data_IF_122983473539
#
_entry.id   IF_122983473539
#
_cell.length_a   1.000
_cell.length_b   1.000
_cell.length_c   1.000
_cell.angle_alpha   90.00
_cell.angle_beta   90.00
_cell.angle_gamma   90.00
#
_symmetry.space_group_name_H-M   'P 1'
#
loop_
_entity.id
_entity.type
_entity.pdbx_description
1 polymer ?
#
# COMPACT_ATOMS: atom_id res chain seq x y z
N UNK A 1 19.43 -18.81 -3.17
CA UNK A 1 18.11 -20.09 -2.95
C UNK A 1 17.08 -18.65 -1.96
N UNK A 2 15.95 -18.67 -2.53
CA UNK A 2 14.48 -17.99 -2.09
C UNK A 2 13.65 -19.32 -0.89
N UNK A 3 13.78 -18.74 0.30
CA UNK A 3 12.45 -19.73 0.93
C UNK A 3 11.14 -18.69 1.30
N UNK A 4 10.24 -18.88 0.89
CA UNK A 4 8.90 -17.97 1.23
C UNK A 4 7.97 -18.93 2.34
N UNK A 5 7.67 -17.87 3.66
CA UNK A 5 6.88 -18.72 4.56
C UNK A 5 5.53 -17.87 3.97
N UNK A 6 4.20 -18.85 4.06
CA UNK A 6 3.04 -18.36 3.91
C UNK A 6 2.48 -19.08 5.17
N UNK A 7 2.02 -17.69 5.61
CA UNK A 7 0.94 -17.81 6.81
C UNK A 7 -0.56 -17.64 6.98
N UNK A 8 -1.25 -18.15 7.40
CA UNK A 8 -2.78 -18.50 6.92
C UNK A 8 -3.18 -18.78 8.74
N UNK A 9 -4.84 -18.25 8.38
CA UNK A 9 -5.60 -18.36 9.29
C UNK A 9 -6.62 -19.30 9.13
N UNK A 10 -6.57 -20.76 8.02
CA UNK A 10 -7.39 -21.57 7.49
C UNK A 10 -6.41 -22.72 6.59
N UNK A 11 -6.48 -23.96 6.48
CA UNK A 11 -5.80 -24.59 5.86
C UNK A 11 -5.46 -24.32 4.55
N UNK A 12 -4.82 -24.83 3.63
CA UNK A 12 -4.51 -24.63 2.28
C UNK A 12 -5.56 -24.85 1.20
N UNK A 13 -6.41 -25.81 1.36
CA UNK A 13 -7.56 -26.90 0.37
C UNK A 13 -8.64 -26.09 0.51
N UNK A 14 -8.55 -24.82 1.74
CA UNK A 14 -9.57 -23.38 1.76
C UNK A 14 -9.14 -22.08 1.50
N UNK A 15 -7.68 -22.26 1.91
CA UNK A 15 -6.79 -20.65 1.69
C UNK A 15 -6.71 -20.55 0.47
N UNK A 16 -7.35 -19.45 -0.41
CA UNK A 16 -7.03 -19.41 -1.37
C UNK A 16 -6.07 -18.13 -1.75
N UNK A 17 -4.71 -17.76 -1.87
CA UNK A 17 -3.43 -17.37 -1.60
C UNK A 17 -3.63 -16.30 -1.78
N UNK A 18 -5.06 -15.64 -1.72
CA UNK A 18 -5.47 -14.13 -0.83
C UNK A 18 -5.74 -14.01 0.43
N UNK A 19 -5.25 -15.19 1.33
CA UNK A 19 -5.97 -15.02 2.75
C UNK A 19 -4.41 -15.12 4.15
N UNK A 20 -3.04 -14.74 3.51
CA UNK A 20 -2.35 -15.34 4.01
C UNK A 20 -1.59 -14.17 3.88
N UNK A 21 -0.58 -14.08 4.65
CA UNK A 21 0.50 -13.19 4.84
C UNK A 21 1.65 -13.90 4.60
N UNK A 22 2.90 -13.20 3.84
CA UNK A 22 4.17 -13.49 3.53
C UNK A 22 5.57 -13.16 3.89
N UNK A 23 6.30 -14.02 4.30
CA UNK A 23 7.81 -13.93 4.48
C UNK A 23 8.81 -14.23 3.88
N UNK A 24 9.70 -13.60 3.23
CA UNK A 24 10.65 -14.45 2.11
C UNK A 24 11.96 -14.27 2.68
N UNK A 25 12.94 -15.04 2.64
CA UNK A 25 13.95 -15.46 3.23
C UNK A 25 15.01 -16.10 2.30
N UNK A 26 16.17 -15.03 1.88
CA UNK A 26 17.25 -15.51 0.67
C UNK A 26 18.35 -16.06 1.07
N UNK A 27 19.14 -17.00 1.19
CA UNK A 27 19.87 -17.61 1.52
C UNK A 27 21.25 -17.49 -0.17
N UNK A 28 22.32 -17.35 -0.01
CA UNK A 28 23.52 -17.71 -0.81
C UNK A 28 22.98 -18.65 -1.64
N UNK A 29 23.41 -18.70 -3.32
CA UNK A 29 22.89 -20.24 -3.52
C UNK A 29 23.89 -20.81 -3.68
N UNK A 30 25.38 -20.71 -3.05
CA UNK A 30 25.78 -22.04 -2.30
C UNK A 30 25.65 -22.47 -1.32
N UNK A 31 24.81 -22.20 -0.72
CA UNK A 31 23.48 -23.01 0.47
C UNK A 31 22.77 -24.62 -0.06
N UNK A 32 23.36 -23.94 -1.30
CA UNK A 32 22.20 -25.67 -1.84
C UNK A 32 23.89 -26.72 -1.84
N UNK A 33 24.84 -26.33 -2.04
CA UNK A 33 26.15 -26.93 -1.64
C UNK A 33 26.33 -27.78 -0.03
N UNK A 34 25.91 -27.39 0.39
CA UNK A 34 25.69 -27.59 2.30
C UNK A 34 24.90 -29.19 2.05
N UNK A 35 25.92 -30.38 2.42
CA UNK A 35 25.12 -31.71 2.60
C UNK A 35 23.73 -31.13 3.72
N UNK A 36 23.23 -31.86 3.22
CA UNK A 36 21.83 -31.72 4.30
C UNK A 36 21.11 -30.63 4.31
N UNK A 37 21.01 -29.59 2.86
CA UNK A 37 20.69 -28.36 3.05
C UNK A 37 19.13 -28.14 2.85
N UNK A 38 18.31 -29.70 2.26
CA UNK A 38 17.29 -29.66 2.29
C UNK A 38 16.04 -29.81 3.85
N UNK A 39 17.18 -30.78 4.75
CA UNK A 39 16.62 -31.15 5.94
C UNK A 39 16.87 -29.50 7.03
N UNK A 40 17.97 -29.04 7.02
CA UNK A 40 18.28 -27.56 7.55
C UNK A 40 17.40 -26.61 6.78
N UNK A 41 16.63 -26.47 5.74
CA UNK A 41 15.69 -25.46 5.04
C UNK A 41 14.39 -25.81 6.56
N UNK A 42 13.92 -27.50 5.90
CA UNK A 42 13.40 -27.99 6.81
C UNK A 42 13.35 -27.82 8.42
N UNK A 43 14.36 -27.73 8.70
CA UNK A 43 14.76 -27.30 10.46
C UNK A 43 14.57 -26.09 10.53
N UNK A 44 14.38 -25.32 9.69
CA UNK A 44 13.87 -23.58 10.00
C UNK A 44 13.16 -23.21 9.63
N UNK A 45 12.56 -23.93 9.09
CA UNK A 45 10.80 -23.61 8.77
C UNK A 45 9.75 -24.60 10.13
N UNK A 46 10.10 -25.79 10.52
CA UNK A 46 9.87 -26.63 11.75
C UNK A 46 9.70 -25.71 13.01
N UNK A 47 11.50 -24.55 13.24
CA UNK A 47 11.61 -23.74 14.24
C UNK A 47 10.53 -22.66 14.12
N UNK A 48 10.62 -21.95 12.98
CA UNK A 48 9.29 -20.76 12.87
C UNK A 48 8.12 -21.17 12.61
N UNK A 49 7.45 -22.38 12.73
CA UNK A 49 6.71 -23.29 12.34
C UNK A 49 5.76 -23.22 14.27
N UNK A 50 6.75 -23.67 15.20
CA UNK A 50 6.71 -23.81 16.71
C UNK A 50 6.71 -22.56 17.42
N UNK A 51 7.27 -21.16 16.88
CA UNK A 51 7.71 -19.92 17.37
C UNK A 51 6.10 -19.05 16.81
N UNK A 52 5.16 -19.38 15.48
CA UNK A 52 3.90 -18.77 15.01
C UNK A 52 2.77 -19.49 15.98
N UNK A 53 2.06 -18.80 15.98
CA UNK A 53 0.27 -19.33 16.21
C UNK A 53 -0.54 -19.44 15.08
N UNK A 54 0.06 -19.34 13.96
CA UNK A 54 -0.62 -19.61 12.22
C UNK A 54 -0.39 -20.71 12.02
N UNK A 55 -1.55 -20.79 11.07
CA UNK A 55 -1.10 -22.07 10.14
C UNK A 55 0.11 -21.68 9.42
N UNK A 56 1.26 -22.48 8.73
CA UNK A 56 2.21 -22.36 8.01
C UNK A 56 2.57 -23.24 6.78
N UNK A 57 3.05 -22.88 5.88
CA UNK A 57 3.50 -23.55 4.36
C UNK A 57 4.67 -22.86 4.07
N UNK A 58 5.73 -23.75 3.26
CA UNK A 58 6.38 -23.21 2.10
C UNK A 58 7.11 -23.35 1.08
N UNK A 59 7.40 -22.81 0.58
CA UNK A 59 7.78 -22.48 -0.76
C UNK A 59 8.97 -22.21 -1.04
N UNK A 60 10.12 -23.15 -1.36
CA UNK A 60 11.32 -23.58 -1.94
C UNK A 60 11.81 -24.26 -3.06
N UNK A 61 11.92 -23.15 -3.92
CA UNK A 61 11.40 -23.70 -5.65
C UNK A 61 13.21 -24.79 -6.27
N UNK A 62 14.30 -24.27 -5.55
CA UNK A 62 15.21 -24.74 -5.62
C UNK A 62 15.50 -26.15 -4.81
N UNK A 63 14.85 -26.63 -4.04
CA UNK A 63 14.67 -27.85 -2.93
C UNK A 63 13.13 -28.89 -3.73
N UNK A 64 12.87 -28.37 -4.33
CA UNK A 64 10.84 -29.09 -4.83
C UNK A 64 10.01 -28.56 -3.26
N UNK A 65 10.15 -28.26 -2.65
CA UNK A 65 9.02 -27.80 -1.89
C UNK A 65 8.19 -26.51 -2.33
N UNK A 66 7.02 -26.79 -2.50
CA UNK A 66 6.12 -26.26 -3.14
C UNK A 66 4.81 -27.01 -2.34
N UNK A 67 4.06 -25.53 -1.48
CA UNK A 67 3.44 -25.21 -0.33
C UNK A 67 3.65 -26.27 0.13
N UNK A 68 5.00 -26.48 0.96
CA UNK A 68 5.34 -27.63 2.03
C UNK A 68 3.91 -27.57 3.20
N UNK A 69 3.60 -27.83 3.49
CA UNK A 69 3.43 -27.83 5.33
C UNK A 69 3.95 -28.16 6.07
N UNK A 70 3.86 -26.99 7.01
CA UNK A 70 4.67 -26.92 8.77
C UNK A 70 4.10 -27.03 9.84
N UNK A 71 3.18 -26.67 9.34
CA UNK A 71 2.00 -26.36 10.52
C UNK A 71 0.60 -26.16 10.62
N UNK A 72 -0.13 -27.16 10.89
CA UNK A 72 -1.80 -27.26 9.91
C UNK A 72 -2.81 -26.76 10.87
N UNK A 73 -2.59 -26.51 12.48
CA UNK A 73 -3.75 -26.30 13.50
C UNK A 73 -2.70 -24.70 13.90
N UNK A 74 -3.77 -23.53 14.45
CA UNK A 74 -3.27 -22.88 15.01
C UNK A 74 -3.55 -22.78 16.80
N UNK A 75 -2.29 -22.72 16.87
CA UNK A 75 -1.91 -22.34 18.39
C UNK A 75 -2.81 -21.13 19.10
N UNK A 76 -3.37 -20.16 18.76
CA UNK A 76 -3.94 -19.28 19.33
C UNK A 76 -5.39 -19.30 18.38
N UNK A 77 -6.56 -18.34 19.06
CA UNK A 77 -7.79 -17.83 18.52
C UNK A 77 -7.21 -16.73 17.90
N UNK A 78 -6.09 -15.79 18.08
CA UNK A 78 -6.00 -14.69 16.75
C UNK A 78 -6.16 -14.96 15.93
N UNK A 79 -6.51 -14.22 15.16
CA UNK A 79 -6.32 -13.86 13.73
C UNK A 79 -5.17 -13.05 13.17
N UNK A 80 -4.83 -14.06 11.91
CA UNK A 80 -3.52 -13.83 11.16
C UNK A 80 -3.66 -12.60 11.16
N UNK A 81 -4.57 -11.83 10.47
CA UNK A 81 -4.75 -11.00 9.38
C UNK A 81 -4.97 -9.13 10.51
N UNK A 82 -5.29 -9.46 11.51
CA UNK A 82 -5.38 -8.51 12.70
C UNK A 82 -4.32 -8.15 13.83
N UNK A 83 -3.34 -9.57 13.55
CA UNK A 83 -2.09 -8.88 14.56
C UNK A 83 -0.86 -8.80 13.57
N UNK A 84 -0.18 -7.71 13.41
CA UNK A 84 0.99 -7.20 12.03
C UNK A 84 1.13 -7.08 13.36
N UNK A 85 2.25 -8.11 14.31
CA UNK A 85 2.91 -8.40 15.46
C UNK A 85 4.04 -9.10 15.06
N UNK A 86 5.14 -8.88 14.28
CA UNK A 86 6.52 -9.44 13.89
C UNK A 86 7.42 -9.83 14.79
N UNK A 87 7.83 -11.03 15.06
CA UNK A 87 9.61 -10.90 15.67
C UNK A 87 10.34 -11.05 14.39
N UNK A 88 11.52 -10.24 14.38
CA UNK A 88 12.35 -10.14 12.83
C UNK A 88 13.65 -10.45 13.67
N UNK A 89 14.21 -11.32 13.16
CA UNK A 89 15.91 -11.44 13.23
C UNK A 89 16.41 -10.83 12.25
N UNK A 90 17.87 -10.38 12.87
CA UNK A 90 18.63 -9.20 11.76
C UNK A 90 19.84 -9.74 11.96
N UNK A 91 20.57 -9.88 10.29
CA UNK A 91 22.04 -10.82 9.78
C UNK A 91 22.28 -9.54 8.77
N UNK A 92 23.34 -9.55 9.79
CA UNK A 92 24.26 -8.59 8.43
C UNK A 92 25.57 -9.14 8.12
N UNK A 93 26.01 -9.27 6.52
CA UNK A 93 27.55 -9.25 6.25
C UNK A 93 28.26 -7.90 6.27
N UNK A 94 29.01 -8.15 6.96
CA UNK A 94 30.39 -6.95 6.88
C UNK A 94 30.92 -7.03 5.52
N UNK A 95 31.21 -5.93 4.74
CA UNK A 95 31.37 -5.76 3.55
C UNK A 95 32.37 -6.28 3.06
N UNK A 96 32.15 -6.93 1.75
CA UNK A 96 33.31 -7.28 0.31
C UNK A 96 33.59 -6.22 -0.07
N UNK A 97 32.94 -5.27 -0.40
CA UNK A 97 33.59 -4.27 -1.35
C UNK A 97 33.22 -2.89 -1.20
N UNK A 98 33.23 -2.03 -2.30
CA UNK A 98 33.30 -0.58 -1.83
C UNK A 98 31.88 0.16 -1.56
N UNK A 99 30.55 -1.03 -1.36
CA UNK A 99 29.29 -0.18 -1.41
C UNK A 99 29.27 0.75 -0.10
N UNK A 100 28.92 1.87 -0.16
CA UNK A 100 28.40 2.57 1.24
C UNK A 100 27.86 1.74 2.48
N UNK A 101 27.24 0.51 2.18
CA UNK A 101 26.47 0.29 3.24
C UNK A 101 26.27 -1.15 3.31
N UNK A 102 26.36 -1.94 4.26
CA UNK A 102 26.22 -3.43 5.08
C UNK A 102 25.09 -4.20 4.13
N UNK A 103 25.33 -5.28 3.90
CA UNK A 103 24.14 -6.13 3.65
C UNK A 103 23.39 -6.45 4.95
N UNK A 104 22.08 -6.64 4.42
CA UNK A 104 21.46 -6.97 5.61
C UNK A 104 20.15 -7.82 5.30
N UNK A 105 19.82 -9.11 5.81
CA UNK A 105 18.62 -9.61 5.41
C UNK A 105 17.87 -9.97 7.16
N UNK A 106 16.69 -9.59 6.95
CA UNK A 106 15.63 -10.26 7.94
C UNK A 106 14.87 -11.46 7.55
N UNK A 107 14.69 -12.06 8.76
CA UNK A 107 13.73 -13.26 8.78
C UNK A 107 12.80 -13.51 9.42
N UNK A 108 11.55 -12.89 8.88
CA UNK A 108 10.36 -12.33 9.88
C UNK A 108 9.39 -13.42 10.16
N UNK A 109 9.39 -13.54 11.44
CA UNK A 109 8.27 -14.97 12.19
C UNK A 109 6.94 -13.75 12.50
N UNK A 110 5.82 -14.18 12.00
CA UNK A 110 4.60 -13.10 11.97
C UNK A 110 3.51 -14.23 12.90
N UNK A 111 2.74 -13.65 13.51
CA UNK A 111 2.18 -13.73 14.62
C UNK A 111 2.45 -14.78 15.95
N UNK A 112 4.03 -14.17 16.70
CA UNK A 112 4.52 -14.90 17.24
C UNK A 112 3.70 -15.91 18.64
N UNK A 113 3.64 -16.61 18.64
CA UNK A 113 3.16 -17.43 20.08
C UNK A 113 3.91 -16.33 21.18
N UNK A 114 2.77 -16.24 22.12
CA UNK A 114 3.12 -15.35 23.22
C UNK A 114 4.43 -14.31 23.19
N UNK A 115 5.27 -14.00 22.55
CA UNK A 115 6.95 -14.02 22.50
C UNK A 115 6.63 -12.79 24.14
N UNK A 116 7.22 -13.62 25.07
CA UNK A 116 7.33 -12.83 26.48
C UNK A 116 7.99 -11.90 26.53
N UNK A 117 8.69 -11.05 25.66
CA UNK A 117 9.49 -10.00 25.80
C UNK A 117 8.36 -8.90 25.64
N UNK A 118 9.04 -7.71 26.02
CA UNK A 118 8.22 -6.37 25.76
C UNK A 118 9.12 -5.97 24.43
N UNK A 119 8.47 -4.85 23.86
CA UNK A 119 9.00 -4.41 22.30
C UNK A 119 10.17 -3.56 22.98
N UNK A 120 11.33 -3.31 22.23
CA UNK A 120 12.29 -2.93 22.66
C UNK A 120 12.95 -1.90 21.17
N UNK A 121 12.99 -0.53 20.94
CA UNK A 121 13.51 -0.20 19.68
C UNK A 121 14.73 -0.57 19.28
N UNK A 122 15.39 -1.24 19.93
CA UNK A 122 16.87 -1.83 19.82
C UNK A 122 16.97 -3.38 19.30
N UNK A 123 16.96 -4.10 18.74
CA UNK A 123 17.27 -5.57 18.45
C UNK A 123 18.38 -5.96 19.96
N UNK A 124 17.38 -7.14 20.31
CA UNK A 124 17.88 -7.23 22.04
C UNK A 124 19.14 -8.85 21.34
N UNK A 125 20.31 -8.54 21.99
CA UNK A 125 21.27 -10.03 22.10
C UNK A 125 20.36 -11.05 22.50
N UNK A 126 21.15 -12.15 22.74
CA UNK A 126 20.54 -13.47 23.17
C UNK A 126 20.86 -13.45 24.99
N UNK A 127 21.92 -12.30 25.41
CA UNK A 127 22.06 -12.44 26.40
C UNK A 127 21.13 -11.90 27.34
N UNK A 128 19.42 -11.62 27.20
CA UNK A 128 18.32 -11.69 27.93
C UNK A 128 18.31 -12.32 29.03
N UNK A 129 17.67 -11.55 29.73
CA UNK A 129 17.23 -12.27 31.41
C UNK A 129 15.81 -13.28 31.36
N UNK A 130 16.14 -14.10 31.76
CA UNK A 130 14.95 -15.35 31.48
C UNK A 130 14.34 -15.48 32.72
N UNK A 131 13.06 -14.96 32.79
CA UNK A 131 12.10 -15.10 33.81
C UNK A 131 11.11 -16.37 34.22
N UNK A 132 11.25 -17.21 33.16
CA UNK A 132 10.42 -18.75 33.20
C UNK A 132 10.82 -19.47 32.05
N UNK A 133 10.46 -20.86 32.49
CA UNK A 133 10.47 -21.89 31.35
C UNK A 133 10.05 -21.63 30.22
N UNK A 134 9.09 -20.99 29.70
CA UNK A 134 8.87 -20.51 28.22
C UNK A 134 9.64 -19.72 27.35
N UNK A 135 10.06 -18.64 28.61
CA UNK A 135 10.89 -17.71 27.51
C UNK A 135 12.22 -18.83 27.33
N UNK A 136 12.45 -19.37 27.93
CA UNK A 136 14.25 -19.92 28.22
C UNK A 136 14.11 -20.81 26.84
N UNK A 137 13.02 -21.66 26.50
CA UNK A 137 12.41 -22.27 25.19
C UNK A 137 12.57 -22.27 24.11
N UNK A 138 11.40 -20.67 23.97
CA UNK A 138 11.75 -19.65 23.31
C UNK A 138 13.12 -19.13 22.48
N UNK A 139 14.06 -18.74 23.72
CA UNK A 139 15.58 -18.54 23.34
C UNK A 139 15.74 -19.56 22.84
N UNK A 140 15.72 -20.62 23.20
CA UNK A 140 16.64 -21.56 22.47
C UNK A 140 16.35 -22.26 21.51
N UNK A 141 15.04 -21.94 21.25
CA UNK A 141 14.11 -22.44 19.45
C UNK A 141 14.92 -21.00 18.91
N UNK A 142 15.01 -20.17 19.10
CA UNK A 142 15.41 -18.60 18.42
C UNK A 142 17.03 -18.72 18.08
N UNK A 143 17.93 -19.39 19.04
CA UNK A 143 19.45 -19.52 19.29
C UNK A 143 19.15 -20.92 17.83
N UNK A 144 18.94 -21.79 17.96
CA UNK A 144 18.65 -23.27 17.28
C UNK A 144 18.59 -22.33 15.90
N UNK A 145 17.66 -22.07 15.40
CA UNK A 145 17.41 -21.05 14.54
C UNK A 145 18.22 -20.12 13.91
N UNK A 146 18.87 -19.24 14.45
CA UNK A 146 19.79 -18.84 14.25
C UNK A 146 20.90 -19.12 13.90
N UNK A 147 21.22 -20.31 14.48
CA UNK A 147 22.46 -21.11 13.89
C UNK A 147 21.94 -21.69 12.79
N UNK A 148 20.82 -22.28 12.61
CA UNK A 148 21.21 -22.98 11.20
C UNK A 148 20.83 -21.89 10.24
N UNK A 149 20.16 -20.53 10.52
CA UNK A 149 20.42 -19.88 9.33
C UNK A 149 21.80 -19.06 9.10
N UNK A 150 22.50 -19.15 10.23
CA UNK A 150 23.75 -18.35 10.20
C UNK A 150 24.78 -19.72 8.87
N UNK A 151 24.23 -21.22 9.49
CA UNK A 151 25.37 -21.95 8.46
C UNK A 151 25.11 -22.04 6.89
N UNK A 152 23.44 -21.72 6.85
CA UNK A 152 23.66 -21.42 5.28
C UNK A 152 23.59 -20.13 4.84
N UNK A 153 23.38 -19.29 5.11
CA UNK A 153 23.82 -18.13 5.04
C UNK A 153 25.75 -17.92 4.92
N UNK A 154 26.37 -18.45 5.65
CA UNK A 154 27.81 -18.44 5.49
C UNK A 154 28.09 -19.56 4.62
N UNK A 155 27.19 -20.14 3.62
CA UNK A 155 27.90 -21.41 3.03
C UNK A 155 29.12 -21.07 1.41
N UNK A 156 29.15 -20.01 1.52
CA UNK A 156 30.12 -19.24 0.61
C UNK A 156 31.75 -18.86 1.41
N UNK A 157 31.43 -18.56 2.36
CA UNK A 157 32.52 -18.46 3.11
C UNK A 157 33.38 -19.51 3.60
N UNK A 158 34.19 -20.24 3.04
CA UNK A 158 35.17 -20.98 3.20
C UNK A 158 37.09 -20.46 3.56
N UNK A 159 36.90 -18.94 2.64
CA UNK A 159 37.82 -18.00 2.52
C UNK A 159 38.43 -17.02 3.90
N UNK A 160 39.41 -17.47 4.43
CA UNK A 160 39.53 -16.48 5.55
C UNK A 160 39.73 -14.71 5.31
N UNK A 161 39.30 -14.22 3.76
CA UNK A 161 38.86 -12.87 2.91
C UNK A 161 37.88 -12.45 3.57
N UNK A 162 36.61 -13.40 3.55
CA UNK A 162 35.35 -13.38 3.19
C UNK A 162 34.89 -13.27 4.72
N UNK A 163 34.04 -12.08 4.69
CA UNK A 163 33.85 -11.97 6.14
C UNK A 163 32.32 -12.52 6.61
N UNK A 164 32.14 -13.20 7.23
CA UNK A 164 31.06 -14.06 7.90
C UNK A 164 29.75 -12.89 8.19
N UNK A 165 28.50 -13.47 7.69
CA UNK A 165 27.19 -13.12 8.31
C UNK A 165 27.21 -13.13 9.38
N UNK A 166 26.60 -12.16 10.24
CA UNK A 166 26.65 -12.08 11.63
C UNK A 166 24.70 -11.89 12.21
N UNK A 167 24.41 -12.45 13.21
CA UNK A 167 23.56 -11.89 13.61
C UNK A 167 23.48 -11.09 14.70
N UNK A 168 22.59 -10.34 14.72
CA UNK A 168 23.16 -8.48 15.17
C UNK A 168 21.77 -8.60 16.16
N UNK A 169 20.87 -9.68 16.53
CA UNK A 169 19.64 -9.74 17.44
C UNK A 169 18.20 -9.92 16.93
N UNK A 170 17.18 -9.58 17.98
CA UNK A 170 15.76 -9.42 17.30
C UNK A 170 15.31 -8.49 18.32
N UNK A 171 14.18 -8.59 17.55
CA UNK A 171 12.87 -7.42 17.47
C UNK A 171 11.80 -8.04 17.56
N UNK A 172 10.88 -7.85 19.10
CA UNK A 172 9.67 -8.94 19.10
C UNK A 172 8.65 -7.54 18.73
N UNK A 173 7.14 -8.54 18.68
CA UNK A 173 6.22 -6.93 18.03
C UNK A 173 6.30 -5.96 17.02
N UNK A 174 7.41 -5.99 16.59
CA UNK A 174 7.41 -4.98 15.25
C UNK A 174 6.11 -4.85 14.35
N UNK A 175 5.57 -3.71 14.03
CA UNK A 175 4.58 -3.32 13.46
C UNK A 175 4.92 -3.76 11.90
N UNK A 176 4.95 -4.25 10.90
CA UNK A 176 4.99 -4.43 9.87
C UNK A 176 3.65 -3.21 8.80
N UNK A 177 4.29 -1.75 8.90
CA UNK A 177 3.23 -0.99 8.10
C UNK A 177 3.18 -1.31 6.58
N UNK A 178 3.82 -1.75 5.71
CA UNK A 178 3.72 -2.54 4.45
C UNK A 178 3.01 -3.77 4.56
N UNK A 179 2.88 -4.32 5.26
CA UNK A 179 1.94 -5.68 5.27
C UNK A 179 0.97 -5.37 5.58
N UNK A 180 0.40 -4.21 6.63
CA UNK A 180 -1.15 -3.77 6.99
C UNK A 180 -1.65 -2.88 5.53
N UNK A 181 -0.90 -2.43 5.26
CA UNK A 181 -0.69 -1.13 3.84
C UNK A 181 -1.47 -2.15 2.79
N UNK A 182 -0.81 -3.31 2.93
CA UNK A 182 -0.89 -4.45 1.39
C UNK A 182 -2.42 -4.94 1.56
N UNK A 183 -2.49 -5.34 3.21
CA UNK A 183 -3.74 -5.89 3.65
C UNK A 183 -4.93 -5.42 3.04
N UNK A 184 -4.95 -3.67 3.75
CA UNK A 184 -6.16 -2.77 3.19
C UNK A 184 -6.30 -2.94 2.16
N UNK A 185 -5.00 -2.93 1.20
CA UNK A 185 -5.27 -2.42 -0.70
C UNK A 185 -6.29 -4.01 -0.87
N UNK A 186 -5.86 -5.23 -0.55
CA UNK A 186 -6.69 -5.99 -0.84
C UNK A 186 -7.76 -6.27 -0.33
N UNK A 187 -8.06 -5.79 0.12
CA UNK A 187 -9.64 -5.34 1.38
C UNK A 187 -10.13 -4.77 0.52
N UNK A 188 -9.67 -3.33 0.35
CA UNK A 188 -10.17 -2.56 -0.63
C UNK A 188 -10.87 -2.93 -2.34
N UNK A 189 -10.00 -3.52 -2.77
CA UNK A 189 -9.73 -4.25 -3.99
C UNK A 189 -11.24 -5.17 -4.04
N UNK A 190 -11.15 -5.87 -2.86
CA UNK A 190 -12.19 -6.66 -2.89
C UNK A 190 -13.89 -6.77 -2.52
N UNK A 191 -13.78 -5.57 -1.85
CA UNK A 191 -14.75 -4.42 -1.58
C UNK A 191 -15.50 -4.25 -3.16
N UNK A 192 -14.46 -3.27 -3.88
CA UNK A 192 -14.60 -2.96 -4.77
C UNK A 192 -15.10 -3.58 -6.23
N UNK A 193 -14.59 -5.00 -6.28
CA UNK A 193 -14.67 -6.23 -6.66
C UNK A 193 -16.59 -7.39 -6.61
N UNK A 194 -16.54 -6.78 -5.00
CA UNK A 194 -17.95 -7.23 -4.94
C UNK A 194 -19.36 -6.02 -5.10
N UNK A 195 -18.89 -4.96 -4.50
CA UNK A 195 -19.99 -3.81 -5.18
C UNK A 195 -20.35 -4.32 -6.88
N UNK A 196 -18.87 -4.13 -7.80
CA UNK A 196 -19.65 -4.53 -9.10
C UNK A 196 -19.82 -5.68 -9.53
N UNK A 197 -19.88 -6.78 -8.37
CA UNK A 197 -20.59 -7.83 -8.63
C UNK A 197 -22.28 -7.71 -8.70
N UNK A 198 -22.71 -6.86 -7.17
CA UNK A 198 -23.58 -6.96 -6.72
C UNK A 198 -24.57 -5.62 -7.88
N UNK A 199 -23.70 -4.60 -8.13
CA UNK A 199 -24.20 -4.12 -9.61
C UNK A 199 -24.42 -4.83 -10.73
N UNK A 200 -23.66 -5.60 -11.31
CA UNK A 200 -23.95 -6.54 -11.94
C UNK A 200 -25.38 -7.54 -12.20
N UNK A 201 -25.05 -7.91 -10.66
CA UNK A 201 -26.83 -8.85 -10.64
C UNK A 201 -27.71 -7.71 -10.63
N UNK A 202 -28.06 -6.57 -9.93
CA UNK A 202 -28.79 -5.34 -9.78
C UNK A 202 -29.01 -5.02 -11.16
N UNK A 203 -27.81 -4.90 -12.19
CA UNK A 203 -28.50 -4.86 -13.41
C UNK A 203 -29.17 -5.85 -14.60
N UNK A 204 -28.50 -7.23 -14.23
CA UNK A 204 -29.43 -8.40 -14.72
C UNK A 204 -30.61 -8.24 -14.57
N UNK A 205 -30.88 -8.16 -13.21
CA UNK A 205 -32.22 -8.20 -12.39
C UNK A 205 -33.00 -7.14 -13.27
N UNK A 206 -32.63 -6.03 -13.34
CA UNK A 206 -33.46 -4.96 -13.91
C UNK A 206 -33.70 -5.08 -15.26
N UNK A 207 -32.78 -5.35 -16.46
CA UNK A 207 -32.87 -5.98 -17.21
C UNK A 207 -33.80 -7.09 -18.04
N UNK A 208 -33.86 -7.67 -16.81
CA UNK A 208 -34.75 -8.89 -17.20
C UNK A 208 -36.85 -8.45 -16.80
N UNK A 209 -36.61 -7.46 -15.67
CA UNK A 209 -37.88 -7.00 -15.51
C UNK A 209 -38.57 -5.69 -16.80
N UNK A 210 -37.68 -5.48 -16.78
CA UNK A 210 -37.90 -4.61 -18.12
C UNK A 210 -37.31 -4.63 -19.54
N UNK A 211 -37.06 -5.69 -20.78
CA UNK A 211 -36.21 -5.92 -21.57
C UNK A 211 -36.36 -4.83 -22.34
N UNK A 212 -37.22 -3.78 -22.39
CA UNK A 212 -36.91 -2.43 -22.98
C UNK A 212 -36.75 -1.18 -22.52
N UNK A 213 -36.06 -1.76 -21.45
CA UNK A 213 -35.30 -0.13 -21.01
C UNK A 213 -34.54 0.23 -21.42
N UNK A 214 -34.17 1.62 -22.17
CA UNK A 214 -33.17 2.06 -22.87
C UNK A 214 -32.41 1.89 -22.14
N UNK A 215 -30.76 1.42 -22.27
CA UNK A 215 -29.71 1.71 -21.53
C UNK A 215 -29.54 3.13 -21.45
N UNK A 216 -29.00 3.24 -20.22
CA UNK A 216 -28.49 4.48 -19.68
C UNK A 216 -27.52 4.69 -20.94
N UNK A 217 -27.73 6.10 -21.41
CA UNK A 217 -26.99 6.79 -21.71
C UNK A 217 -25.96 7.49 -21.21
N UNK A 218 -24.80 6.61 -21.43
CA UNK A 218 -23.32 6.73 -21.34
C UNK A 218 -22.91 7.30 -22.61
N UNK A 219 -22.77 8.83 -22.71
CA UNK A 219 -22.71 9.16 -23.88
C UNK A 219 -21.08 8.94 -23.78
N UNK A 220 -20.83 9.10 -25.05
CA UNK A 220 -19.28 9.07 -25.34
C UNK A 220 -18.50 9.82 -25.07
N UNK A 221 -17.55 9.70 -23.37
CA UNK A 221 -16.84 10.93 -23.12
C UNK A 221 -17.60 10.93 -21.47
N UNK A 222 -18.25 10.50 -20.88
CA UNK A 222 -18.63 10.43 -19.36
C UNK A 222 -17.97 9.36 -18.87
N UNK A 223 -16.79 10.14 -17.53
CA UNK A 223 -16.85 8.74 -16.69
C UNK A 223 -17.46 8.00 -16.08
N UNK A 224 -17.66 7.08 -16.09
CA UNK A 224 -18.55 5.89 -15.01
C UNK A 224 -18.18 6.93 -13.78
N UNK A 225 -20.01 7.29 -12.83
CA UNK A 225 -19.80 7.66 -11.55
C UNK A 225 -19.88 9.63 -11.61
N UNK A 226 -19.53 10.27 -12.33
CA UNK A 226 -20.12 11.74 -12.53
C UNK A 226 -21.44 11.92 -12.53
N UNK A 227 -22.33 12.05 -12.07
CA UNK A 227 -23.65 12.04 -12.02
C UNK A 227 -23.94 13.79 -12.33
N UNK A 228 -24.58 14.29 -13.66
CA UNK A 228 -24.92 14.98 -14.28
C UNK A 228 -25.95 15.92 -13.37
N UNK A 229 -26.47 17.20 -13.77
CA UNK A 229 -27.65 17.63 -13.14
C UNK A 229 -27.34 19.41 -13.57
N UNK A 230 -29.01 19.81 -13.35
CA UNK A 230 -29.53 21.59 -13.33
C UNK A 230 -29.48 21.94 -12.24
N UNK A 231 -28.69 23.42 -12.22
CA UNK A 231 -28.71 24.24 -11.05
C UNK A 231 -28.98 25.31 -11.53
N UNK A 232 -29.96 26.18 -11.30
CA UNK A 232 -30.00 27.82 -12.09
C UNK A 232 -30.38 27.80 -13.31
N UNK A 233 -30.99 26.64 -14.15
CA UNK A 233 -30.94 26.38 -15.66
C UNK A 233 -29.90 25.80 -16.26
N UNK A 234 -28.45 25.67 -15.53
CA UNK A 234 -27.26 25.68 -16.14
C UNK A 234 -27.26 24.46 -16.60
N UNK A 235 -26.80 23.82 -17.24
CA UNK A 235 -26.64 21.72 -17.02
C UNK A 235 -25.39 21.48 -16.78
N UNK A 236 -24.94 21.23 -15.54
CA UNK A 236 -23.68 20.92 -15.49
C UNK A 236 -23.10 19.11 -15.88
N UNK A 237 -21.85 19.12 -15.54
CA UNK A 237 -21.29 17.76 -15.88
C UNK A 237 -21.36 16.82 -14.30
N UNK A 238 -21.21 17.58 -13.24
CA UNK A 238 -20.96 16.29 -12.01
C UNK A 238 -21.35 17.16 -11.14
N UNK A 239 -22.30 16.34 -10.18
CA UNK A 239 -22.70 16.75 -8.54
C UNK A 239 -21.63 17.76 -7.81
N UNK A 240 -20.43 17.61 -8.39
CA UNK A 240 -18.97 18.35 -7.58
C UNK A 240 -19.16 19.92 -8.41
N UNK A 241 -19.40 20.10 -9.71
CA UNK A 241 -19.51 21.24 -10.27
C UNK A 241 -21.04 22.20 -9.22
N UNK A 242 -21.85 21.42 -9.44
CA UNK A 242 -23.20 21.85 -8.63
C UNK A 242 -22.93 22.30 -7.07
N UNK A 243 -22.44 21.65 -6.50
CA UNK A 243 -22.21 21.90 -5.17
C UNK A 243 -21.35 23.11 -4.64
N UNK A 244 -20.20 23.06 -6.02
CA UNK A 244 -19.52 24.40 -6.01
C UNK A 244 -19.70 25.84 -6.59
N UNK A 245 -20.66 25.72 -7.74
CA UNK A 245 -21.47 26.67 -7.90
C UNK A 245 -22.59 26.99 -7.02
N UNK A 246 -23.03 26.37 -6.20
CA UNK A 246 -24.39 26.23 -4.89
C UNK A 246 -23.28 27.02 -3.86
N UNK A 247 -21.74 26.96 -3.91
CA UNK A 247 -21.11 27.53 -2.93
C UNK A 247 -20.64 29.36 -3.30
N UNK A 248 -20.56 29.23 -4.53
CA UNK A 248 -20.63 30.22 -5.07
C UNK A 248 -21.61 31.40 -4.96
N UNK A 249 -22.62 31.33 -5.50
CA UNK A 249 -24.05 31.74 -4.93
C UNK A 249 -24.55 32.05 -3.58
N UNK A 250 -24.18 31.31 -2.94
CA UNK A 250 -24.34 31.49 -1.32
C UNK A 250 -23.38 32.90 -0.37
N UNK A 251 -22.68 32.33 -1.25
CA UNK A 251 -21.17 34.44 -1.24
C UNK A 251 -21.65 34.99 -2.03
N UNK A 252 -22.68 34.99 -2.70
CA UNK A 252 -23.05 35.88 -3.81
C UNK A 252 -21.85 36.64 -4.74
N UNK A 253 -20.62 35.48 -4.99
CA UNK A 253 -19.59 35.28 -5.69
C UNK A 253 -20.36 35.59 -7.77
N UNK A 254 -20.12 36.46 -8.29
CA UNK A 254 -20.66 36.49 -9.50
C UNK A 254 -19.91 34.92 -10.47
N UNK A 255 -20.27 34.12 -11.35
CA UNK A 255 -19.15 33.58 -11.72
C UNK A 255 -19.99 33.15 -13.22
N UNK A 256 -19.46 32.40 -14.00
CA UNK A 256 -20.13 32.20 -15.76
C UNK A 256 -18.94 30.28 -15.88
N UNK A 257 -20.18 29.91 -16.52
CA UNK A 257 -19.65 28.06 -16.38
C UNK A 257 -19.32 27.91 -18.18
N UNK A 258 -18.55 26.97 -17.88
CA UNK A 258 -17.75 26.59 -19.17
C UNK A 258 -17.74 27.97 -20.36
N UNK A 259 -17.35 29.22 -20.39
CA UNK A 259 -17.27 29.90 -21.05
C UNK A 259 -16.20 30.09 -22.35
N UNK A 260 -14.64 29.53 -21.85
CA UNK A 260 -13.74 29.36 -23.20
C UNK A 260 -12.93 28.89 -23.13
N UNK A 261 -12.49 28.27 -24.90
CA UNK A 261 -10.87 27.76 -24.25
C UNK A 261 -9.77 28.34 -23.82
N UNK A 262 -8.74 27.79 -23.16
CA UNK A 262 -7.69 28.43 -23.04
C UNK A 262 -6.65 27.81 -22.86
N UNK A 263 -5.45 28.82 -23.02
CA UNK A 263 -3.98 28.13 -23.86
C UNK A 263 -3.89 26.93 -24.94
N UNK A 264 -2.84 27.13 -25.66
CA UNK A 264 -2.73 26.32 -26.16
C UNK A 264 -3.03 24.77 -26.90
N UNK A 265 -3.39 24.20 -25.43
CA UNK A 265 -3.88 22.91 -25.42
C UNK A 265 -5.26 23.35 -25.51
N UNK A 266 -6.28 24.32 -25.74
CA UNK A 266 -7.52 24.51 -25.96
C UNK A 266 -8.41 24.48 -24.94
N UNK A 267 -7.91 24.00 -23.70
CA UNK A 267 -8.50 23.57 -22.17
C UNK A 267 -9.82 24.04 -21.98
N UNK A 268 -10.87 23.36 -21.91
CA UNK A 268 -11.82 24.31 -21.01
C UNK A 268 -11.79 23.82 -19.57
N UNK A 269 -11.69 25.35 -18.89
CA UNK A 269 -12.33 25.57 -17.84
C UNK A 269 -13.17 25.49 -17.13
N UNK A 270 -13.95 24.99 -15.76
CA UNK A 270 -15.03 24.68 -15.69
C UNK A 270 -16.00 26.13 -15.37
N UNK A 271 -15.10 26.83 -14.54
CA UNK A 271 -15.74 28.24 -13.73
C UNK A 271 -14.66 29.64 -14.08
N UNK A 272 -15.40 30.51 -14.89
CA UNK A 272 -14.79 32.16 -14.55
C UNK A 272 -15.06 32.54 -13.34
N UNK A 273 -14.58 33.51 -12.81
CA UNK A 273 -14.76 34.48 -11.70
C UNK A 273 -14.93 35.69 -12.06
N UNK A 274 -15.14 36.71 -12.84
CA UNK A 274 -14.92 37.87 -13.56
C UNK A 274 -14.31 38.91 -12.61
N UNK A 275 -15.37 39.16 -11.17
CA UNK A 275 -15.15 39.95 -10.17
C UNK A 275 -12.94 39.75 -9.02
N UNK A 276 -13.17 38.54 -9.39
CA UNK A 276 -11.88 38.15 -8.45
C UNK A 276 -10.48 38.03 -9.56
N UNK A 277 -11.17 37.86 -10.85
CA UNK A 277 -10.08 37.48 -12.40
C UNK A 277 -9.20 36.21 -11.68
N UNK A 278 -10.57 35.02 -11.43
CA UNK A 278 -9.82 33.75 -11.03
C UNK A 278 -10.76 32.88 -11.77
N UNK A 279 -9.68 31.95 -12.42
CA UNK A 279 -10.44 30.21 -12.98
C UNK A 279 -10.66 29.49 -12.16
N UNK A 280 -11.66 28.70 -12.17
CA UNK A 280 -11.51 27.65 -11.12
C UNK A 280 -12.15 26.39 -12.14
N UNK A 281 -11.22 25.37 -11.85
CA UNK A 281 -11.58 23.79 -12.50
C UNK A 281 -11.76 23.11 -11.01
N UNK A 282 -12.92 22.40 -11.65
CA UNK A 282 -13.53 21.47 -10.53
C UNK A 282 -13.18 19.69 -10.57
N UNK A 283 -12.59 19.37 -9.64
CA UNK A 283 -12.26 17.82 -10.31
C UNK A 283 -12.23 17.16 -8.89
N UNK A 284 -12.70 15.92 -9.13
CA UNK A 284 -12.87 14.75 -8.31
C UNK A 284 -11.26 14.50 -8.45
N UNK A 285 -10.74 13.66 -9.46
CA UNK A 285 -8.83 13.44 -9.38
C UNK A 285 -8.63 13.53 -10.12
N UNK A 286 -7.11 14.18 -10.06
CA UNK A 286 -6.03 14.58 -11.22
C UNK A 286 -5.51 13.31 -11.97
N UNK A 287 -5.24 13.39 -13.00
CA UNK A 287 -5.05 12.37 -13.83
C UNK A 287 -3.42 12.81 -14.54
N UNK A 288 -2.79 11.91 -14.96
CA UNK A 288 -1.44 12.85 -15.64
C UNK A 288 -1.21 13.23 -16.76
N UNK A 289 -2.08 13.98 -17.36
CA UNK A 289 -2.20 15.38 -18.24
C UNK A 289 -2.98 16.48 -17.71
N UNK A 290 -3.30 16.21 -16.68
CA UNK A 290 -3.76 17.53 -15.58
C UNK A 290 -2.57 18.31 -15.40
N UNK A 291 -1.48 17.67 -15.26
CA UNK A 291 -0.41 18.17 -14.32
C UNK A 291 0.40 19.25 -15.39
N UNK A 292 -0.14 18.80 -16.92
CA UNK A 292 0.93 19.41 -17.86
C UNK A 292 -0.43 20.35 -18.22
N UNK A 293 -1.17 19.97 -18.69
CA UNK A 293 -2.83 21.08 -19.16
C UNK A 293 -2.95 22.09 -18.28
N UNK A 294 -2.68 21.98 -17.43
CA UNK A 294 -3.50 23.31 -16.34
C UNK A 294 -2.37 24.44 -15.72
N UNK A 295 -1.22 23.95 -16.25
CA UNK A 295 0.25 24.55 -16.30
C UNK A 295 0.28 25.73 -17.18
N UNK A 296 -0.17 24.89 -18.32
CA UNK A 296 0.01 25.51 -19.45
C UNK A 296 -1.12 26.78 -19.23
N UNK A 297 -1.95 26.28 -19.18
CA UNK A 297 -3.72 27.53 -18.98
C UNK A 297 -2.54 28.33 -18.02
N UNK A 298 -2.13 27.80 -16.33
CA UNK A 298 -1.60 29.29 -15.55
C UNK A 298 -1.10 29.77 -16.18
N UNK A 299 -0.07 29.61 -17.33
CA UNK A 299 1.47 30.07 -17.97
C UNK A 299 0.25 31.33 -18.74
N UNK A 300 -0.51 30.98 -19.64
CA UNK A 300 -1.38 31.42 -20.44
C UNK A 300 -2.10 32.64 -19.71
N UNK A 301 -2.65 32.31 -18.65
CA UNK A 301 -4.12 33.16 -17.98
C UNK A 301 -2.77 34.19 -17.46
N UNK A 302 -1.68 33.93 -16.48
CA UNK A 302 -0.87 35.01 -15.84
C UNK A 302 -0.36 35.67 -16.53
N UNK A 303 0.42 35.13 -18.11
CA UNK A 303 0.98 35.92 -18.70
C UNK A 303 0.46 37.10 -19.97
N UNK A 304 -0.73 36.66 -20.23
CA UNK A 304 -1.54 37.19 -21.02
C UNK A 304 -2.61 38.01 -20.71
N UNK A 305 -3.51 37.69 -19.28
CA UNK A 305 -4.70 37.97 -19.18
C UNK A 305 -4.43 38.85 -17.28
N UNK A 306 -3.31 38.58 -16.73
CA UNK A 306 -3.12 38.81 -15.08
C UNK A 306 -3.96 38.03 -14.19
N UNK A 307 -4.35 36.79 -14.84
CA UNK A 307 -5.61 36.17 -14.17
C UNK A 307 -4.79 35.24 -13.12
N UNK A 308 -5.24 34.43 -12.62
CA UNK A 308 -5.28 32.95 -11.33
C UNK A 308 -5.99 31.84 -12.27
N UNK A 309 -5.30 30.97 -12.10
CA UNK A 309 -6.22 29.43 -11.82
C UNK A 309 -5.74 28.33 -10.29
N UNK A 310 -7.11 28.17 -9.99
CA UNK A 310 -7.13 27.39 -9.10
C UNK A 310 -7.96 25.77 -9.14
N UNK A 311 -7.59 24.90 -8.40
CA UNK A 311 -8.29 23.77 -8.91
C UNK A 311 -8.64 23.58 -7.61
N UNK A 312 -10.29 22.51 -7.11
CA UNK A 312 -10.81 22.59 -6.14
C UNK A 312 -11.46 21.49 -6.66
N UNK A 313 -11.32 20.30 -5.46
CA UNK A 313 -11.43 19.30 -5.60
C UNK A 313 -12.27 18.69 -4.25
N UNK A 314 -12.59 17.41 -3.93
CA UNK A 314 -13.73 16.79 -2.78
C UNK A 314 -12.46 17.12 -1.46
N UNK A 315 -11.02 16.72 -1.50
CA UNK A 315 -10.22 16.53 -0.49
C UNK A 315 -9.37 18.39 -0.85
N UNK A 316 -7.87 17.87 -1.18
CA UNK A 316 -6.93 19.17 -1.47
C UNK A 316 -7.51 20.12 -2.41
N UNK A 317 -7.18 20.94 -2.59
CA UNK A 317 -7.39 22.38 -3.26
C UNK A 317 -5.95 22.40 -3.79
N UNK A 318 -5.67 23.37 -5.13
CA UNK A 318 -4.50 23.56 -5.80
C UNK A 318 -4.59 25.39 -6.08
N UNK A 319 -3.64 25.76 -5.53
CA UNK A 319 -3.41 27.30 -6.61
C UNK A 319 -2.23 26.67 -7.74
N UNK A 320 -2.81 26.90 -9.20
CA UNK A 320 -2.06 26.55 -10.31
C UNK A 320 -0.83 27.63 -10.82
N UNK A 321 0.16 27.63 -10.70
CA UNK A 321 1.42 27.74 -11.62
C UNK A 321 2.30 27.05 -12.17
N UNK A 322 2.38 28.03 -13.71
CA UNK A 322 3.15 27.69 -14.55
C UNK A 322 4.31 26.26 -14.67
N UNK A 323 4.75 26.20 -13.09
CA UNK A 323 5.92 25.03 -13.12
C UNK A 323 5.26 24.28 -11.94
N UNK A 324 3.97 25.14 -11.10
CA UNK A 324 3.75 23.64 -10.20
C UNK A 324 2.37 24.10 -9.54
N UNK A 325 1.91 23.09 -8.52
CA UNK A 325 0.66 23.41 -8.13
C UNK A 325 1.26 23.66 -6.53
N UNK A 326 0.27 24.53 -5.53
CA UNK A 326 0.86 24.47 -4.58
C UNK A 326 -0.60 23.95 -3.38
N UNK A 327 -0.47 23.40 -2.69
CA UNK A 327 -1.46 22.69 -1.92
C UNK A 327 -2.45 24.27 -1.12
N UNK A 328 -3.41 23.85 -1.32
CA UNK A 328 -4.43 24.58 0.01
C UNK A 328 -5.24 23.80 0.58
N UNK A 329 -5.50 24.21 1.68
CA UNK A 329 -6.10 23.30 2.47
C UNK A 329 -7.40 23.70 2.24
N UNK A 330 -8.67 23.14 2.03
CA UNK A 330 -9.91 23.27 1.57
C UNK A 330 -10.56 24.70 2.04
N UNK A 331 -10.05 24.75 3.76
CA UNK A 331 -10.87 25.62 4.72
C UNK A 331 -9.99 27.29 4.13
N UNK A 332 -8.93 27.48 3.40
CA UNK A 332 -8.25 28.02 3.07
C UNK A 332 -8.43 28.46 1.46
N UNK A 333 -9.28 27.84 0.87
CA UNK A 333 -9.88 27.67 -0.44
C UNK A 333 -10.45 29.24 -0.62
N UNK A 334 -11.31 29.84 0.18
CA UNK A 334 -11.71 30.87 -0.18
C UNK A 334 -11.15 32.31 0.05
N UNK A 335 -10.41 32.19 1.09
CA UNK A 335 -9.37 33.22 1.74
C UNK A 335 -8.49 33.60 0.38
N UNK A 336 -7.81 32.09 -0.01
CA UNK A 336 -7.00 32.65 -1.26
C UNK A 336 -7.78 33.35 -2.59
N UNK A 337 -8.73 32.99 -3.16
CA UNK A 337 -9.62 33.39 -3.37
C UNK A 337 -9.88 34.85 -3.83
N UNK A 338 -10.08 35.20 -2.90
CA UNK A 338 -10.16 36.67 -2.28
C UNK A 338 -8.66 37.70 -2.00
N UNK A 339 -7.55 36.56 -2.87
CA UNK A 339 -6.30 37.29 -2.66
C UNK A 339 -5.62 37.64 -1.28
N UNK A 340 -5.98 36.46 -0.62
CA UNK A 340 -4.80 36.47 0.37
C UNK A 340 -3.05 35.77 0.25
N UNK A 341 -2.38 36.56 0.23
CA UNK A 341 -0.93 35.99 -0.37
C UNK A 341 -0.24 34.82 0.07
#
# INVERSE_FOLDING_TARGET
MKLTFFYSDLPIEDARPAYGCKATFEFPDEALNIADCRKHILKIATLVGEMTDAIMYITCKELDLQQHPIKLAKTSALIVTNTFRNCVLYFEHPKQRPSRYPQRRNLKILLPSKAPYQDTETPLPFQIAVSNEDQRRYLDRLHALVDTCLLLLNADAPHPKFKEWRYLGFRTQVHDNAAITQFNKAGDQRMREALKRDRAIAHAKARQADPNAPAPSTGAGRRPGAVPGIFKGVQFRSQLEIRFASELESRGIRWRYEVERLGEGNYLVDFYLPDLKVWVEVKGRFEPRDDYLLKEVAAYLKQKRGERLLVYTSGTCFAVHPTRFTEIKRQNFWERMYGGS
#
